data_IF_869658498881
#
_entry.id   IF_869658498881
#
_cell.length_a   1.000
_cell.length_b   1.000
_cell.length_c   1.000
_cell.angle_alpha   90.00
_cell.angle_beta   90.00
_cell.angle_gamma   90.00
#
_symmetry.space_group_name_H-M   'P 1'
#
loop_
_entity.id
_entity.type
_entity.pdbx_description
1 polymer ?
#
# COMPACT_ATOMS: atom_id res chain seq x y z
N UNK A 1 16.99 1.14 2.50
CA UNK A 1 17.27 -0.15 1.77
C UNK A 1 19.08 0.02 2.41
N UNK A 2 19.42 -1.08 3.25
CA UNK A 2 20.80 -1.00 3.34
C UNK A 2 21.87 -1.49 2.20
N UNK A 3 23.42 -1.77 1.76
CA UNK A 3 24.03 -2.31 0.84
C UNK A 3 25.18 -2.21 1.55
N UNK A 4 25.70 -3.78 2.08
CA UNK A 4 27.24 -4.01 3.21
C UNK A 4 28.15 -3.25 1.76
N UNK A 5 29.52 -3.29 2.39
CA UNK A 5 30.76 -2.75 2.16
C UNK A 5 31.14 -3.85 1.34
N UNK A 6 30.85 -5.07 1.51
CA UNK A 6 30.84 -6.45 0.88
C UNK A 6 30.39 -6.40 -0.39
N UNK A 7 29.15 -6.06 -0.19
CA UNK A 7 28.62 -6.05 -1.87
C UNK A 7 29.42 -5.17 -3.06
N UNK A 8 30.12 -5.49 -3.30
CA UNK A 8 30.41 -4.60 -4.66
C UNK A 8 29.29 -4.76 -5.84
N UNK A 9 29.12 -3.65 -5.31
CA UNK A 9 28.43 -3.00 -7.16
C UNK A 9 29.00 -3.50 -8.46
N UNK A 10 28.86 -5.08 -8.81
CA UNK A 10 29.59 -5.97 -9.61
C UNK A 10 30.48 -5.70 -10.26
N UNK A 11 31.78 -6.33 -10.45
CA UNK A 11 33.03 -5.87 -10.50
C UNK A 11 32.70 -5.81 -12.60
N UNK A 12 31.61 -6.50 -12.79
CA UNK A 12 31.08 -6.43 -14.36
C UNK A 12 29.67 -5.39 -14.00
N UNK A 13 29.64 -4.36 -14.80
CA UNK A 13 28.78 -3.35 -14.80
C UNK A 13 27.24 -4.18 -14.55
N UNK A 14 27.02 -4.30 -13.79
CA UNK A 14 25.36 -5.21 -13.53
C UNK A 14 23.99 -3.91 -13.15
N UNK A 15 23.84 -3.44 -14.23
CA UNK A 15 22.85 -2.65 -14.10
C UNK A 15 22.33 -2.78 -13.01
N UNK A 16 21.83 -2.17 -11.59
CA UNK A 16 20.78 -2.45 -10.92
C UNK A 16 19.29 -1.66 -11.56
N UNK A 17 18.41 -2.46 -11.24
CA UNK A 17 17.00 -1.86 -11.53
C UNK A 17 16.28 -2.14 -10.37
N UNK A 18 15.23 -1.21 -10.65
CA UNK A 18 14.08 -1.32 -9.79
C UNK A 18 12.91 -1.31 -10.29
N UNK A 19 12.28 -2.42 -9.67
CA UNK A 19 11.34 -2.68 -10.23
C UNK A 19 9.80 -2.60 -9.63
N UNK A 20 8.70 -1.95 -9.89
CA UNK A 20 7.61 -1.55 -9.20
C UNK A 20 6.77 -2.09 -10.00
N UNK A 21 5.71 -2.34 -9.23
CA UNK A 21 4.12 -2.98 -10.31
C UNK A 21 3.65 -1.19 -9.21
N UNK A 22 2.26 -1.22 -10.16
CA UNK A 22 1.29 -0.13 -9.59
C UNK A 22 -0.17 -0.09 -10.27
N UNK A 23 -1.30 0.36 -10.05
CA UNK A 23 -2.31 0.21 -10.54
C UNK A 23 -2.30 2.34 -10.43
N UNK A 24 -2.37 3.33 -11.58
CA UNK A 24 -2.65 4.26 -11.31
C UNK A 24 -1.94 4.62 -12.55
N UNK A 25 -2.17 6.50 -12.79
CA UNK A 25 -2.08 7.36 -13.93
C UNK A 25 -0.54 7.57 -13.67
N UNK A 26 0.28 8.00 -12.55
CA UNK A 26 1.69 7.74 -12.95
C UNK A 26 2.48 7.81 -11.68
N UNK A 27 3.77 7.07 -11.93
CA UNK A 27 5.07 7.33 -10.60
C UNK A 27 5.98 7.68 -10.77
N UNK A 28 6.39 8.33 -9.69
CA UNK A 28 7.95 9.14 -10.17
C UNK A 28 8.47 8.47 -9.04
N UNK A 29 9.96 8.08 -9.12
CA UNK A 29 11.20 7.37 -8.57
C UNK A 29 12.28 8.59 -7.97
N UNK A 30 12.34 8.52 -6.56
CA UNK A 30 13.87 9.49 -6.32
C UNK A 30 14.05 8.34 -5.44
N UNK A 31 15.51 8.77 -5.58
CA UNK A 31 16.94 7.77 -4.98
C UNK A 31 17.43 8.56 -4.46
N UNK A 32 17.63 8.31 -3.02
CA UNK A 32 18.91 9.16 -2.35
C UNK A 32 18.30 11.10 -2.44
N UNK A 33 17.05 10.89 -1.93
CA UNK A 33 16.64 12.32 -2.55
C UNK A 33 16.57 13.35 -3.96
N UNK A 34 17.65 12.21 -5.15
CA UNK A 34 17.59 12.19 -6.61
C UNK A 34 16.38 11.89 -7.08
N UNK A 35 16.40 12.46 -8.37
CA UNK A 35 14.92 12.02 -9.25
C UNK A 35 15.89 11.07 -10.41
N UNK A 36 14.90 10.18 -9.92
CA UNK A 36 15.55 8.98 -11.12
C UNK A 36 14.57 8.60 -12.07
N UNK A 37 13.61 8.67 -12.01
CA UNK A 37 12.21 8.87 -13.22
C UNK A 37 10.99 8.77 -12.98
N UNK A 38 10.20 8.53 -14.31
CA UNK A 38 8.90 9.06 -14.17
C UNK A 38 8.42 7.66 -15.00
N UNK A 39 7.08 7.65 -14.95
CA UNK A 39 6.05 6.57 -15.97
C UNK A 39 5.26 6.80 -15.63
N UNK A 40 4.10 7.21 -17.07
CA UNK A 40 2.36 7.45 -16.89
C UNK A 40 1.56 6.74 -17.44
N UNK A 41 0.60 6.87 -17.25
CA UNK A 41 -0.09 5.63 -17.87
C UNK A 41 -1.83 6.18 -18.01
N UNK A 42 -2.47 6.06 -19.23
CA UNK A 42 -3.73 6.79 -20.02
C UNK A 42 -4.82 6.05 -18.90
N UNK A 43 -5.65 6.45 -19.01
CA UNK A 43 -7.11 6.10 -18.29
C UNK A 43 -7.40 4.87 -18.17
N UNK A 44 -7.40 4.58 -19.28
CA UNK A 44 -8.23 3.11 -19.92
C UNK A 44 -7.43 2.03 -19.72
N UNK A 45 -5.77 2.09 -19.21
CA UNK A 45 -5.07 0.63 -18.86
C UNK A 45 -4.25 1.82 -17.71
N UNK A 46 -4.67 1.68 -16.60
CA UNK A 46 -3.80 2.25 -15.57
C UNK A 46 -3.02 1.60 -14.63
N UNK A 47 -2.95 0.32 -14.82
CA UNK A 47 -1.85 -0.48 -14.43
C UNK A 47 -0.55 -1.17 -15.82
N UNK A 48 0.11 -0.59 -14.40
CA UNK A 48 1.81 -0.63 -15.60
C UNK A 48 3.14 -0.93 -14.48
N UNK A 49 3.80 -1.55 -14.95
CA UNK A 49 5.62 -2.20 -14.63
C UNK A 49 6.31 -1.26 -14.58
N UNK A 50 6.77 -0.45 -13.66
CA UNK A 50 8.21 0.03 -13.89
C UNK A 50 9.15 -0.49 -13.67
N UNK A 51 10.19 -0.53 -14.85
CA UNK A 51 11.33 -1.48 -14.83
C UNK A 51 12.81 -0.19 -15.02
N UNK A 52 12.81 0.32 -14.26
CA UNK A 52 13.73 1.74 -13.64
C UNK A 52 15.53 1.18 -13.70
N UNK A 53 16.16 1.49 -14.08
CA UNK A 53 18.33 1.52 -13.80
C UNK A 53 17.93 2.56 -12.43
N UNK A 54 18.75 2.03 -11.79
CA UNK A 54 18.76 3.09 -10.54
C UNK A 54 20.34 2.82 -9.90
N UNK A 55 20.59 3.85 -9.20
CA UNK A 55 22.55 3.85 -8.86
C UNK A 55 22.29 4.14 -7.38
N UNK A 56 22.68 2.64 -6.32
CA UNK A 56 22.45 2.96 -5.30
C UNK A 56 24.48 2.85 -4.55
N UNK A 57 24.59 3.52 -3.51
CA UNK A 57 25.45 4.28 -2.83
C UNK A 57 25.98 2.62 -2.28
N UNK A 58 27.18 2.89 -1.23
CA UNK A 58 27.40 2.15 -0.02
C UNK A 58 26.91 2.49 0.98
N UNK A 59 25.67 1.66 2.04
CA UNK A 59 25.58 1.96 3.17
C UNK A 59 24.07 2.34 3.00
N UNK A 60 23.38 3.22 3.94
CA UNK A 60 21.72 3.59 3.57
C UNK A 60 21.75 4.23 2.24
N UNK A 61 20.41 3.41 1.55
CA UNK A 61 19.72 4.20 0.38
C UNK A 61 18.60 4.49 0.57
N UNK A 62 17.82 5.58 0.66
CA UNK A 62 16.68 5.95 0.42
C UNK A 62 15.94 5.94 -0.89
N UNK A 63 15.32 5.25 -1.23
CA UNK A 63 14.04 5.22 -2.27
C UNK A 63 13.08 5.63 -1.98
N UNK A 64 12.32 6.82 -2.72
CA UNK A 64 11.42 7.55 -2.52
C UNK A 64 10.39 7.35 -3.37
N UNK A 65 9.02 6.73 -3.54
CA UNK A 65 7.87 6.34 -4.50
C UNK A 65 7.37 7.35 -4.39
N UNK A 66 6.71 8.17 -5.58
CA UNK A 66 6.00 9.26 -5.58
C UNK A 66 4.59 8.84 -6.27
N UNK A 67 3.82 8.06 -5.94
CA UNK A 67 1.98 7.48 -6.87
C UNK A 67 1.65 8.54 -7.17
N UNK A 68 1.10 9.23 -8.20
CA UNK A 68 0.08 10.04 -8.95
C UNK A 68 -1.06 9.50 -9.52
N UNK A 69 -2.52 9.64 -8.57
CA UNK A 69 -3.82 9.31 -9.51
C UNK A 69 -4.38 10.63 -9.81
N UNK A 70 -4.33 10.87 -11.46
CA UNK A 70 -5.30 11.68 -12.03
C UNK A 70 -6.70 11.27 -12.53
N UNK A 71 -7.38 11.68 -12.04
CA UNK A 71 -9.29 11.21 -12.32
C UNK A 71 -9.51 9.76 -11.82
N UNK A 72 -10.41 9.75 -11.06
CA UNK A 72 -10.88 8.39 -10.58
C UNK A 72 -12.20 8.27 -11.13
N UNK A 73 -12.45 7.40 -11.62
CA UNK A 73 -14.11 6.56 -11.86
C UNK A 73 -15.07 7.42 -10.75
N UNK A 74 -15.86 8.25 -11.11
CA UNK A 74 -16.96 8.93 -10.55
C UNK A 74 -18.26 8.37 -11.15
N UNK A 75 -18.39 7.19 -11.73
CA UNK A 75 -20.02 6.79 -12.12
C UNK A 75 -19.74 5.50 -12.73
N UNK A 76 -20.61 4.60 -12.29
CA UNK A 76 -20.49 2.79 -12.48
C UNK A 76 -20.67 2.01 -11.59
N UNK A 77 -21.07 0.64 -11.60
CA UNK A 77 -21.10 -0.21 -10.34
C UNK A 77 -19.53 -0.23 -9.95
N UNK A 78 -19.57 -0.47 -8.31
CA UNK A 78 -18.07 -0.22 -7.95
C UNK A 78 -17.46 0.28 -8.26
N UNK A 79 -17.24 1.80 -8.78
CA UNK A 79 -16.32 2.58 -9.10
C UNK A 79 -15.19 3.24 -7.79
N UNK A 80 -16.27 2.73 -6.43
CA UNK A 80 -15.41 2.62 -5.25
C UNK A 80 -14.57 1.56 -5.10
N UNK A 81 -14.49 0.48 -5.47
CA UNK A 81 -13.50 -0.28 -5.96
C UNK A 81 -12.17 -0.76 -5.70
N UNK A 82 -12.27 0.71 -7.30
CA UNK A 82 -11.20 0.66 -8.01
C UNK A 82 -10.06 1.13 -7.03
N UNK A 83 -8.87 -0.16 -7.20
CA UNK A 83 -7.52 0.11 -6.68
C UNK A 83 -6.70 1.11 -7.54
N UNK A 84 -5.89 2.46 -6.61
CA UNK A 84 -4.99 3.07 -7.51
C UNK A 84 -4.06 3.13 -6.65
N UNK A 85 -2.53 3.52 -6.61
CA UNK A 85 -1.68 3.33 -6.14
C UNK A 85 -0.41 1.89 -6.53
N UNK A 86 0.67 1.99 -5.50
CA UNK A 86 2.13 0.76 -5.94
C UNK A 86 1.46 -0.52 -4.94
N UNK A 87 0.63 -0.88 -5.70
CA UNK A 87 0.12 -2.76 -4.84
C UNK A 87 1.41 -3.60 -4.79
N UNK A 88 2.69 -3.11 -5.37
CA UNK A 88 3.58 -3.97 -5.37
C UNK A 88 3.11 -5.63 -6.37
N UNK A 89 4.29 -5.73 -6.51
CA UNK A 89 5.88 -5.97 -5.89
C UNK A 89 6.87 -5.06 -5.88
N UNK A 90 7.48 -4.42 -4.72
CA UNK A 90 8.65 -3.89 -5.05
C UNK A 90 9.93 -4.26 -5.31
N UNK A 91 10.50 -4.34 -6.07
CA UNK A 91 11.88 -5.24 -5.96
C UNK A 91 13.32 -4.37 -6.59
N UNK A 92 14.30 -4.98 -6.19
CA UNK A 92 15.57 -4.40 -6.36
C UNK A 92 16.60 -5.82 -7.42
N UNK A 93 16.43 -5.52 -8.49
CA UNK A 93 16.91 -6.49 -9.31
C UNK A 93 18.71 -5.99 -9.49
N UNK A 94 19.20 -7.37 -9.58
CA UNK A 94 20.64 -7.29 -9.84
C UNK A 94 21.67 -6.70 -8.87
N UNK A 95 21.36 -6.91 -7.64
CA UNK A 95 22.31 -7.05 -6.62
C UNK A 95 22.76 -8.20 -6.68
N UNK A 96 24.36 -8.18 -6.14
CA UNK A 96 25.29 -9.45 -5.80
C UNK A 96 24.82 -11.15 -5.11
N UNK A 97 23.65 -10.48 -4.73
CA UNK A 97 23.09 -11.65 -3.82
C UNK A 97 21.51 -11.81 -4.16
N UNK A 98 21.13 -11.61 -5.37
CA UNK A 98 19.93 -11.74 -6.50
C UNK A 98 19.23 -10.10 -5.99
N UNK A 99 17.77 -11.00 -5.66
CA UNK A 99 16.89 -9.57 -6.08
C UNK A 99 16.41 -9.84 -4.22
N UNK A 100 16.66 -8.21 -4.19
CA UNK A 100 15.91 -7.82 -2.75
C UNK A 100 14.37 -7.27 -3.01
N UNK A 101 13.36 -8.30 -2.18
CA UNK A 101 12.27 -7.07 -2.25
C UNK A 101 11.99 -6.95 -0.76
N UNK A 102 11.31 -5.60 -1.46
CA UNK A 102 10.84 -4.37 -1.01
C UNK A 102 9.42 -4.38 -0.30
N UNK A 103 8.50 -5.22 -1.32
CA UNK A 103 7.04 -5.00 -0.69
C UNK A 103 6.79 -5.06 0.38
N UNK A 104 7.00 -5.92 1.70
CA UNK A 104 6.89 -5.49 3.02
C UNK A 104 8.11 -4.96 4.18
N UNK A 105 8.79 -4.27 3.40
CA UNK A 105 9.77 -2.73 3.63
C UNK A 105 8.39 -1.68 4.64
N UNK A 106 8.98 -1.19 5.94
CA UNK A 106 8.27 -0.16 6.50
C UNK A 106 8.36 1.03 5.09
N UNK A 107 7.32 1.28 4.68
CA UNK A 107 6.55 2.31 3.75
C UNK A 107 5.92 3.65 4.15
N UNK A 108 6.01 4.82 4.30
CA UNK A 108 4.93 5.44 4.38
C UNK A 108 4.26 6.44 3.59
N UNK A 109 2.85 6.00 3.34
CA UNK A 109 1.95 6.48 2.52
C UNK A 109 1.53 7.91 3.36
N UNK A 110 1.62 9.12 2.12
CA UNK A 110 1.14 10.31 2.38
C UNK A 110 0.01 11.01 1.50
N UNK A 111 -1.05 11.40 1.44
CA UNK A 111 -1.89 11.67 0.78
C UNK A 111 -2.66 13.16 1.21
N UNK A 112 -3.32 14.22 0.58
CA UNK A 112 -3.69 15.55 0.63
C UNK A 112 -5.17 15.25 0.14
N UNK A 113 -6.26 16.00 0.50
CA UNK A 113 -7.98 15.32 0.68
C UNK A 113 -8.67 17.07 1.21
N UNK A 114 -9.76 16.73 0.47
CA UNK A 114 -10.45 17.90 1.07
C UNK A 114 -11.65 17.49 1.77
N UNK A 115 -12.00 18.12 3.07
CA UNK A 115 -12.80 17.53 4.10
C UNK A 115 -14.44 17.68 3.14
N UNK A 116 -15.07 16.17 3.29
CA UNK A 116 -16.41 16.17 3.25
C UNK A 116 -17.53 17.32 3.50
N UNK A 117 -18.70 17.47 2.82
CA UNK A 117 -19.42 18.47 3.10
C UNK A 117 -20.52 17.82 4.21
N UNK A 118 -20.88 18.71 5.54
CA UNK A 118 -21.42 18.28 6.67
C UNK A 118 -20.73 17.63 7.48
N UNK A 119 -21.50 17.21 8.64
CA UNK A 119 -21.48 16.80 9.93
C UNK A 119 -21.67 15.29 10.35
N UNK A 120 -21.46 14.40 9.27
CA UNK A 120 -21.21 13.39 9.30
C UNK A 120 -20.17 12.57 9.93
N UNK A 121 -19.97 11.73 10.74
CA UNK A 121 -19.11 11.51 10.85
C UNK A 121 -18.28 9.97 9.82
N UNK A 122 -16.99 10.30 9.45
CA UNK A 122 -16.38 9.94 8.30
C UNK A 122 -14.94 8.34 9.01
N UNK A 123 -15.24 8.02 7.89
CA UNK A 123 -14.29 6.91 8.36
C UNK A 123 -13.11 6.58 7.41
N UNK A 124 -11.77 6.41 7.39
CA UNK A 124 -10.72 5.98 6.33
C UNK A 124 -11.26 4.43 5.96
N UNK A 125 -11.71 4.35 4.88
CA UNK A 125 -11.34 2.92 4.52
C UNK A 125 -9.80 2.21 4.39
N UNK A 126 -9.12 1.56 5.14
CA UNK A 126 -8.11 0.92 4.79
C UNK A 126 -7.94 -0.55 4.50
N UNK A 127 -8.78 -0.97 3.83
CA UNK A 127 -9.40 -2.44 3.65
C UNK A 127 -7.73 -3.24 2.09
N UNK A 128 -7.41 -1.93 1.51
CA UNK A 128 -6.23 -2.70 1.02
C UNK A 128 -5.22 -2.30 1.36
N UNK A 129 -5.01 -1.56 2.59
CA UNK A 129 -3.84 -1.83 3.27
C UNK A 129 -3.84 -3.24 4.28
N UNK A 130 -2.32 -3.36 4.79
CA UNK A 130 -1.96 -4.46 5.62
C UNK A 130 -2.03 -4.77 7.01
N UNK A 131 -0.98 -3.61 7.49
CA UNK A 131 -1.30 -3.35 8.85
C UNK A 131 -0.29 -1.89 8.90
N UNK A 132 -0.84 -0.74 10.24
CA UNK A 132 -0.20 0.47 10.07
C UNK A 132 -0.65 0.87 11.45
N UNK A 133 -0.20 2.26 11.46
CA UNK A 133 -1.06 3.61 12.17
C UNK A 133 -0.81 4.64 10.98
N UNK A 134 -2.18 5.60 11.43
CA UNK A 134 -2.91 6.44 10.13
C UNK A 134 -2.69 8.03 11.06
N UNK A 135 -2.57 8.79 10.34
CA UNK A 135 -2.50 10.02 10.64
C UNK A 135 -3.28 11.15 10.04
N UNK A 136 -4.19 11.78 10.75
CA UNK A 136 -4.68 12.83 10.11
C UNK A 136 -4.34 14.32 10.48
N UNK A 137 -3.77 14.91 9.81
CA UNK A 137 -3.18 16.43 10.21
C UNK A 137 -2.12 16.87 10.87
N UNK A 138 -1.26 15.89 11.30
CA UNK A 138 -0.24 15.60 12.25
C UNK A 138 -1.06 14.86 13.47
N UNK A 139 -1.87 14.49 13.86
CA UNK A 139 -2.72 13.76 15.00
C UNK A 139 -2.99 12.32 14.83
N UNK A 140 -2.26 11.44 15.51
CA UNK A 140 -2.61 9.53 15.06
C UNK A 140 -4.26 9.52 15.59
N UNK A 141 -4.73 8.62 14.60
CA UNK A 141 -5.87 8.45 14.61
C UNK A 141 -6.32 6.92 15.16
N UNK A 142 -4.84 6.24 15.10
CA UNK A 142 -4.87 4.43 15.91
C UNK A 142 -4.27 3.33 14.54
N UNK A 143 -4.35 2.53 15.48
CA UNK A 143 -3.64 1.38 14.30
C UNK A 143 -4.58 1.08 13.79
N UNK A 144 -4.26 0.37 12.08
CA UNK A 144 -5.25 -0.46 11.41
C UNK A 144 -4.64 -1.85 11.06
N UNK A 145 -5.12 -2.39 11.13
CA UNK A 145 -4.85 -3.86 10.83
C UNK A 145 -5.72 -4.59 9.83
N UNK A 146 -6.72 -4.28 8.63
CA UNK A 146 -7.47 -4.58 7.79
C UNK A 146 -6.94 -5.95 7.40
N UNK A 147 -5.56 -6.36 7.18
CA UNK A 147 -5.23 -7.34 6.07
C UNK A 147 -5.76 -8.95 7.54
N UNK A 148 -5.84 -8.71 8.98
CA UNK A 148 -6.51 -9.75 9.48
C UNK A 148 -7.91 -9.98 9.36
N UNK A 149 -8.16 -11.33 8.97
CA UNK A 149 -9.64 -11.83 9.12
C UNK A 149 -10.01 -12.21 10.24
N UNK A 150 -11.05 -11.67 10.62
CA UNK A 150 -12.12 -12.31 11.57
C UNK A 150 -12.12 -13.94 11.57
N UNK A 151 -12.26 -14.38 12.85
CA UNK A 151 -12.81 -16.08 12.75
C UNK A 151 -13.92 -16.45 11.71
N UNK A 152 -13.28 -17.81 11.59
CA UNK A 152 -14.64 -18.16 10.29
C UNK A 152 -15.86 -18.57 10.91
N UNK A 153 -15.45 -19.08 12.54
CA UNK A 153 -16.22 -19.54 13.25
C UNK A 153 -17.27 -18.49 14.48
N UNK A 154 -17.83 -19.15 15.22
CA UNK A 154 -18.49 -18.23 16.19
C UNK A 154 -19.56 -17.53 15.82
N UNK A 155 -20.04 -16.61 14.55
CA UNK A 155 -21.04 -16.43 14.05
C UNK A 155 -22.16 -17.14 14.11
N UNK A 156 -23.34 -16.70 14.60
CA UNK A 156 -24.56 -17.14 14.32
C UNK A 156 -25.57 -16.24 13.13
N UNK A 157 -26.36 -17.12 12.21
CA UNK A 157 -27.05 -17.00 11.72
C UNK A 157 -28.39 -16.16 12.20
N UNK A 158 -28.73 -16.27 13.43
CA UNK A 158 -29.57 -16.01 14.52
C UNK A 158 -29.32 -14.94 15.42
N UNK A 159 -29.66 -13.74 15.78
CA UNK A 159 -29.47 -13.52 16.68
C UNK A 159 -30.61 -13.25 17.70
N UNK A 160 -31.13 -13.88 18.60
CA UNK A 160 -32.38 -13.70 19.84
C UNK A 160 -31.66 -12.74 20.94
N UNK A 161 -32.70 -11.82 21.39
CA UNK A 161 -32.41 -10.67 22.58
C UNK A 161 -33.11 -10.99 23.82
N UNK A 162 -33.54 -12.26 23.93
CA UNK A 162 -33.94 -13.03 24.52
C UNK A 162 -33.19 -14.11 25.43
N UNK A 163 -32.96 -14.31 26.38
CA UNK A 163 -32.26 -15.11 27.29
C UNK A 163 -30.80 -14.63 27.73
N UNK A 164 -29.72 -15.62 28.21
CA UNK A 164 -28.59 -15.15 28.29
C UNK A 164 -27.67 -14.48 27.79
N UNK A 165 -27.11 -13.61 27.91
CA UNK A 165 -26.12 -13.30 26.83
C UNK A 165 -24.53 -13.89 27.21
N UNK A 166 -24.48 -14.08 25.43
CA UNK A 166 -22.54 -14.06 25.59
C UNK A 166 -22.17 -13.54 24.61
N UNK A 167 -21.03 -13.16 24.69
CA UNK A 167 -20.22 -12.99 23.46
C UNK A 167 -20.51 -13.42 22.27
N UNK A 168 -20.61 -14.94 22.08
CA UNK A 168 -20.55 -15.70 20.70
C UNK A 168 -22.03 -15.29 20.26
N UNK A 169 -23.10 -15.37 21.26
CA UNK A 169 -24.42 -15.32 21.18
C UNK A 169 -25.10 -14.48 19.50
N UNK A 170 -24.21 -13.30 18.98
CA UNK A 170 -24.85 -12.36 18.01
C UNK A 170 -23.47 -11.81 17.29
N UNK A 171 -22.08 -12.28 17.31
CA UNK A 171 -20.75 -11.97 16.37
C UNK A 171 -21.27 -12.22 14.99
N UNK A 172 -20.98 -11.26 13.95
CA UNK A 172 -21.59 -11.03 12.84
C UNK A 172 -20.04 -10.42 12.39
N UNK A 173 -19.75 -10.24 11.10
CA UNK A 173 -18.35 -10.29 10.14
C UNK A 173 -17.76 -11.85 10.33
N UNK A 174 -17.89 -12.76 10.80
CA UNK A 174 -16.74 -14.00 10.30
C UNK A 174 -16.43 -13.92 8.90
N UNK A 175 -14.93 -14.01 8.71
CA UNK A 175 -14.35 -14.31 7.97
C UNK A 175 -14.05 -13.27 6.40
N UNK A 176 -14.84 -12.23 7.15
CA UNK A 176 -14.30 -10.52 6.81
C UNK A 176 -13.10 -10.25 7.24
N UNK A 177 -12.57 -8.73 7.35
CA UNK A 177 -11.82 -7.94 7.77
C UNK A 177 -12.33 -7.62 9.31
N UNK A 178 -11.45 -7.91 10.05
CA UNK A 178 -11.37 -7.72 11.37
C UNK A 178 -12.19 -5.98 12.03
N UNK A 179 -11.40 -5.05 10.86
CA UNK A 179 -11.48 -4.11 11.12
C UNK A 179 -11.78 -3.47 9.42
N UNK A 180 -12.93 -2.89 8.89
CA UNK A 180 -13.62 -2.33 7.69
C UNK A 180 -14.59 -1.22 8.00
N UNK A 181 -14.51 0.20 7.92
CA UNK A 181 -15.49 1.01 7.73
C UNK A 181 -16.14 1.69 6.24
#
# INVERSE_FOLDING_TARGET
VHIDEGEPLSKKKTQVYLHVETRGHALHVFVNGKFAGIQTRSYNNSSFTMHLPITLKVGTNEIALLSVTVVWQNYGPFFDTWEAGINGPVMILGLKNGTKELTFHKWYYQTKFTASKGDNAVALDLSTMSKGQARVNGHHIGHYFPSFKAPTDGCSDSCDYRGTYSPANCATNCGKLSQEW
#
